data_IF_661899065229
#
_entry.id   IF_661899065229
#
_cell.length_a   1.000
_cell.length_b   1.000
_cell.length_c   1.000
_cell.angle_alpha   90.00
_cell.angle_beta   90.00
_cell.angle_gamma   90.00
#
_symmetry.space_group_name_H-M   'P 1'
#
loop_
_entity.id
_entity.type
_entity.pdbx_description
1 polymer ?
#
# COMPACT_ATOMS: atom_id res chain seq x y z
N UNK A 1 -27.49 -3.73 13.59
CA UNK A 1 -27.11 -4.39 11.75
C UNK A 1 -25.43 -5.04 12.19
N UNK A 2 -26.14 -6.22 12.20
CA UNK A 2 -24.38 -6.71 11.98
C UNK A 2 -22.91 -6.17 10.95
N UNK A 3 -21.86 -5.67 11.55
CA UNK A 3 -20.82 -4.92 10.75
C UNK A 3 -20.56 -6.40 9.43
N UNK A 4 -20.69 -6.37 8.59
CA UNK A 4 -19.91 -7.25 7.25
C UNK A 4 -18.98 -6.85 7.38
N UNK A 5 -17.65 -7.05 7.92
CA UNK A 5 -15.93 -6.82 7.39
C UNK A 5 -15.95 -7.27 6.40
N UNK A 6 -15.49 -6.33 5.87
CA UNK A 6 -15.68 -5.72 4.10
C UNK A 6 -14.84 -7.59 3.83
N UNK A 7 -14.99 -7.92 2.65
CA UNK A 7 -14.84 -9.53 2.19
C UNK A 7 -13.67 -9.37 2.27
N UNK A 8 -12.83 -10.10 2.87
CA UNK A 8 -11.32 -10.42 2.75
C UNK A 8 -10.68 -10.29 1.27
N UNK A 9 -9.92 -9.48 0.88
CA UNK A 9 -9.35 -8.48 0.28
C UNK A 9 -8.72 -9.59 -0.91
N UNK A 10 -9.05 -11.22 -1.06
CA UNK A 10 -8.98 -11.78 -1.90
C UNK A 10 -9.77 -11.89 -2.92
N UNK A 11 -10.91 -11.19 -2.91
CA UNK A 11 -11.95 -11.26 -4.54
C UNK A 11 -11.59 -9.74 -5.28
N UNK A 12 -11.18 -8.64 -4.72
CA UNK A 12 -10.66 -7.60 -4.56
C UNK A 12 -9.12 -7.86 -5.42
N UNK A 13 -8.17 -8.62 -4.95
CA UNK A 13 -7.26 -9.25 -5.10
C UNK A 13 -7.11 -9.42 -6.44
N UNK A 14 -7.70 -10.89 -6.65
CA UNK A 14 -8.31 -11.52 -7.62
C UNK A 14 -8.94 -10.50 -8.88
N UNK A 15 -9.90 -10.33 -8.66
CA UNK A 15 -10.18 -9.23 -9.63
C UNK A 15 -8.76 -8.34 -10.04
N UNK A 16 -8.56 -7.80 -9.02
CA UNK A 16 -7.17 -6.99 -9.56
C UNK A 16 -6.05 -7.32 -10.17
N UNK A 17 -5.74 -8.37 -10.01
CA UNK A 17 -4.91 -9.63 -10.55
C UNK A 17 -5.62 -9.92 -11.91
N UNK A 18 -6.35 -10.24 -12.24
CA UNK A 18 -6.78 -10.62 -13.77
C UNK A 18 -6.87 -9.16 -14.69
N UNK A 19 -7.27 -7.83 -14.22
CA UNK A 19 -7.36 -7.11 -14.61
C UNK A 19 -6.32 -6.26 -15.41
N UNK A 20 -5.25 -7.03 -14.12
CA UNK A 20 -3.93 -6.49 -14.78
C UNK A 20 -2.99 -7.54 -15.52
N UNK A 21 -3.29 -8.51 -15.36
CA UNK A 21 -2.50 -9.90 -16.49
C UNK A 21 -3.18 -9.84 -17.93
N UNK A 22 -3.91 -8.45 -17.89
CA UNK A 22 -4.43 -8.62 -19.50
C UNK A 22 -3.29 -8.40 -20.12
N UNK A 23 -2.89 -9.40 -20.98
CA UNK A 23 -1.56 -9.78 -21.81
C UNK A 23 -0.96 -8.31 -22.36
N UNK A 24 0.70 -8.89 -22.48
CA UNK A 24 1.69 -7.91 -22.53
C UNK A 24 1.20 -7.52 -24.75
N UNK A 25 0.60 -8.61 -25.41
CA UNK A 25 -0.17 -8.91 -26.56
C UNK A 25 -1.04 -7.29 -26.56
N UNK A 26 -1.85 -7.23 -25.24
CA UNK A 26 -3.40 -6.35 -25.53
C UNK A 26 -3.15 -5.13 -25.24
N UNK A 27 -1.21 -4.34 -24.77
CA UNK A 27 -0.99 -3.52 -24.29
C UNK A 27 -0.51 -3.14 -26.12
N UNK A 28 0.32 -4.43 -26.82
CA UNK A 28 0.75 -4.06 -28.40
C UNK A 28 -0.23 -3.46 -28.87
N UNK A 29 -1.50 -4.24 -28.81
CA UNK A 29 -2.38 -3.35 -29.31
C UNK A 29 -3.33 -2.45 -29.37
N UNK A 30 -3.34 -2.21 -28.25
CA UNK A 30 -3.72 -0.57 -27.85
C UNK A 30 -2.32 0.23 -27.79
N UNK A 31 -1.59 0.29 -27.57
CA UNK A 31 -0.56 0.78 -28.34
C UNK A 31 -0.65 1.38 -29.87
N UNK A 32 -0.90 0.74 -30.86
CA UNK A 32 -0.44 0.45 -32.32
C UNK A 32 -2.07 1.14 -32.37
N UNK A 33 -3.21 1.28 -31.91
CA UNK A 33 -4.27 1.63 -32.19
C UNK A 33 -4.36 2.89 -31.26
N UNK A 34 -3.81 3.56 -30.36
CA UNK A 34 -3.38 4.65 -29.84
C UNK A 34 -2.70 5.51 -30.74
N UNK A 35 -1.49 5.15 -31.26
CA UNK A 35 -0.82 5.46 -32.39
C UNK A 35 -1.77 6.03 -33.66
N UNK A 36 -2.11 5.47 -34.03
CA UNK A 36 -2.76 5.89 -35.67
C UNK A 36 -5.05 6.44 -35.13
N UNK A 37 -5.34 6.64 -34.20
CA UNK A 37 -6.44 7.23 -33.65
C UNK A 37 -5.93 8.06 -34.11
N UNK A 38 -6.89 9.28 -34.40
CA UNK A 38 -6.85 10.42 -34.80
C UNK A 38 -7.75 11.71 -33.77
N UNK A 39 -7.14 12.12 -32.88
CA UNK A 39 -7.37 13.09 -31.51
C UNK A 39 -8.40 13.97 -31.76
N UNK A 40 -9.36 13.93 -32.10
CA UNK A 40 -10.91 14.33 -32.56
C UNK A 40 -11.50 14.77 -31.34
N UNK A 41 -11.32 14.71 -30.27
CA UNK A 41 -11.24 14.45 -29.16
C UNK A 41 -11.27 16.15 -28.60
N UNK A 42 -11.99 16.65 -27.90
CA UNK A 42 -11.73 17.49 -26.93
C UNK A 42 -10.97 17.58 -26.04
N UNK A 43 -9.88 18.25 -26.34
CA UNK A 43 -8.53 17.50 -25.36
C UNK A 43 -8.59 18.77 -24.18
N UNK A 44 -9.16 17.70 -23.15
CA UNK A 44 -9.30 17.97 -22.04
C UNK A 44 -8.11 18.33 -20.99
N UNK A 45 -7.50 19.24 -19.96
CA UNK A 45 -7.07 19.60 -18.87
C UNK A 45 -6.07 18.24 -18.72
N UNK A 46 -7.28 17.05 -18.38
CA UNK A 46 -6.35 15.60 -18.05
C UNK A 46 -6.20 15.07 -18.89
N UNK A 47 -6.17 15.45 -20.37
CA UNK A 47 -5.91 14.34 -21.37
C UNK A 47 -4.27 14.90 -21.88
N UNK A 48 -3.66 14.02 -22.84
CA UNK A 48 -2.00 14.25 -22.98
C UNK A 48 -1.39 15.52 -23.97
N UNK A 49 -2.26 16.65 -23.37
CA UNK A 49 -1.91 17.43 -23.55
C UNK A 49 -0.39 18.60 -24.26
N UNK A 50 0.12 18.35 -24.91
CA UNK A 50 1.40 18.52 -25.51
C UNK A 50 2.30 17.52 -25.14
N UNK A 51 1.77 16.63 -25.12
CA UNK A 51 2.71 15.35 -24.86
C UNK A 51 2.81 14.46 -26.59
N UNK A 52 4.07 13.87 -26.63
CA UNK A 52 4.16 13.31 -27.87
C UNK A 52 3.54 11.73 -27.96
N UNK A 53 2.46 11.39 -28.61
CA UNK A 53 2.11 9.90 -28.61
C UNK A 53 3.34 8.75 -28.11
N UNK A 54 4.27 8.83 -29.22
CA UNK A 54 5.59 8.21 -28.57
C UNK A 54 6.30 8.21 -27.64
N UNK A 55 6.11 9.31 -26.80
CA UNK A 55 6.94 9.50 -25.46
C UNK A 55 6.06 9.16 -24.41
N UNK A 56 4.69 9.15 -24.82
CA UNK A 56 4.02 8.31 -23.82
C UNK A 56 3.86 6.78 -23.97
N UNK A 57 4.06 6.43 -25.20
CA UNK A 57 4.31 5.00 -25.15
C UNK A 57 5.77 3.96 -24.88
N UNK A 58 6.76 4.71 -24.82
CA UNK A 58 8.12 4.91 -24.15
C UNK A 58 7.90 4.67 -22.89
N UNK A 59 7.14 6.15 -22.09
CA UNK A 59 7.44 6.09 -20.50
C UNK A 59 6.59 4.55 -20.30
N UNK A 60 5.02 4.51 -20.82
CA UNK A 60 4.31 3.27 -20.79
C UNK A 60 5.47 1.52 -20.59
N UNK A 61 5.76 1.53 -21.65
CA UNK A 61 6.53 0.70 -21.38
C UNK A 61 7.91 0.67 -20.46
N UNK A 62 8.23 1.56 -19.94
CA UNK A 62 9.75 1.63 -19.08
C UNK A 62 8.66 2.07 -17.88
N UNK A 63 7.88 1.89 -17.62
CA UNK A 63 6.86 1.66 -16.29
C UNK A 63 6.85 0.03 -15.89
N UNK A 64 6.13 -0.39 -17.01
CA UNK A 64 6.09 -2.35 -16.92
C UNK A 64 7.51 -3.01 -16.61
N UNK A 65 8.36 -2.23 -16.98
CA UNK A 65 9.56 -3.01 -16.52
C UNK A 65 10.33 -2.50 -15.62
N UNK A 66 9.42 -1.28 -14.95
CA UNK A 66 9.89 -1.30 -13.61
C UNK A 66 9.32 -2.06 -12.38
N UNK A 67 7.79 -1.69 -13.42
CA UNK A 67 6.72 -2.98 -12.01
C UNK A 67 6.99 -4.04 -12.53
N UNK A 68 7.68 -4.91 -12.87
CA UNK A 68 7.76 -6.39 -13.36
C UNK A 68 9.35 -6.25 -12.25
N UNK A 69 10.50 -5.40 -12.64
CA UNK A 69 11.28 -5.33 -11.47
C UNK A 69 11.62 -5.30 -10.38
N UNK A 70 10.22 -4.14 -9.44
CA UNK A 70 10.13 -4.32 -8.20
C UNK A 70 8.82 -5.41 -7.52
N UNK A 71 8.20 -6.11 -8.58
CA UNK A 71 7.78 -7.11 -8.18
C UNK A 71 8.06 -8.51 -7.99
N UNK A 72 9.53 -8.73 -8.92
CA UNK A 72 10.19 -9.49 -8.85
C UNK A 72 11.00 -9.42 -7.37
N UNK A 73 11.31 -8.41 -6.80
CA UNK A 73 12.34 -7.66 -5.66
C UNK A 73 11.56 -8.17 -4.72
N UNK A 74 9.94 -7.56 -4.38
CA UNK A 74 9.47 -8.27 -3.25
C UNK A 74 8.59 -9.48 -3.32
N UNK A 75 8.57 -10.39 -4.67
CA UNK A 75 8.09 -11.73 -4.55
C UNK A 75 10.01 -12.79 -3.99
N UNK A 76 10.66 -11.91 -3.90
CA UNK A 76 12.20 -13.14 -3.24
C UNK A 76 12.24 -12.31 -2.04
N UNK A 77 12.15 -10.84 -1.50
CA UNK A 77 12.57 -10.79 -0.19
C UNK A 77 11.52 -10.37 0.89
N UNK A 78 10.41 -10.07 0.28
CA UNK A 78 9.31 -10.01 1.06
C UNK A 78 8.74 -10.99 1.82
N UNK A 79 8.28 -11.14 3.06
CA UNK A 79 7.80 -12.46 3.55
C UNK A 79 5.73 -12.29 3.61
N UNK A 80 5.37 -13.28 3.16
CA UNK A 80 3.99 -13.02 2.91
C UNK A 80 3.58 -13.53 4.35
N UNK A 81 3.94 -14.44 5.49
CA UNK A 81 3.50 -14.45 6.84
C UNK A 81 4.36 -14.45 7.78
N UNK A 82 3.35 -14.62 8.95
CA UNK A 82 4.93 -14.24 10.03
C UNK A 82 4.31 -15.32 11.27
N UNK A 83 6.04 -15.61 11.39
CA UNK A 83 6.46 -16.81 12.61
C UNK A 83 4.82 -16.54 13.49
N UNK A 84 4.13 -17.21 14.07
CA UNK A 84 3.00 -16.97 15.21
C UNK A 84 3.79 -16.71 17.10
N UNK A 85 4.93 -17.12 16.98
CA UNK A 85 5.39 -16.96 18.14
C UNK A 85 6.67 -15.79 18.46
N UNK A 86 6.07 -14.70 17.18
CA UNK A 86 6.49 -13.69 17.08
C UNK A 86 5.76 -12.75 18.09
N UNK A 87 6.39 -12.10 18.60
CA UNK A 87 5.47 -10.84 19.44
C UNK A 87 5.81 -9.23 18.20
N UNK A 88 4.36 -8.54 18.01
CA UNK A 88 5.00 -7.68 16.79
C UNK A 88 3.78 -6.92 17.42
N UNK A 89 4.38 -5.28 16.54
CA UNK A 89 3.14 -4.35 16.43
C UNK A 89 2.75 -4.14 14.95
N UNK A 90 1.83 -4.10 14.60
CA UNK A 90 1.47 -3.97 13.54
C UNK A 90 1.35 -2.56 12.57
N UNK A 91 2.10 -2.16 11.63
CA UNK A 91 1.91 -0.40 10.84
C UNK A 91 1.48 -0.60 9.46
N UNK A 92 0.13 -0.91 9.06
CA UNK A 92 -0.13 -0.17 7.86
C UNK A 92 0.28 0.83 7.22
N UNK A 93 1.14 0.72 6.17
CA UNK A 93 1.74 2.11 5.19
C UNK A 93 0.38 2.57 4.46
N UNK A 94 0.39 3.84 3.92
CA UNK A 94 -0.74 4.36 3.71
C UNK A 94 -0.31 4.87 1.77
N UNK A 95 -0.86 4.82 1.27
CA UNK A 95 -0.43 5.36 0.23
C UNK A 95 -0.32 6.87 -0.11
N UNK A 96 0.83 7.43 -0.73
CA UNK A 96 1.42 8.67 -0.06
C UNK A 96 0.79 9.78 -1.15
N UNK A 97 0.02 9.35 -2.32
CA UNK A 97 -1.05 10.46 -2.60
C UNK A 97 -2.56 10.77 -2.53
N UNK A 98 -2.62 9.57 -1.38
CA UNK A 98 -4.06 9.67 -0.45
C UNK A 98 -4.74 10.84 0.00
N UNK A 99 -5.90 11.55 -0.24
CA UNK A 99 -6.09 12.16 0.59
C UNK A 99 -6.33 12.19 1.68
N UNK A 100 -6.19 11.22 2.63
CA UNK A 100 -6.37 11.14 3.69
C UNK A 100 -5.37 11.61 4.86
N UNK A 101 -3.80 10.73 3.60
CA UNK A 101 -2.79 11.65 4.18
C UNK A 101 -2.35 13.14 3.98
N UNK A 102 -2.60 13.55 2.66
CA UNK A 102 -1.88 14.46 2.27
C UNK A 102 -3.12 15.82 2.96
N UNK A 103 -3.85 15.49 3.41
CA UNK A 103 -5.28 16.69 3.55
C UNK A 103 -5.47 16.52 5.13
N UNK A 104 -5.72 15.01 5.44
CA UNK A 104 -5.94 15.13 6.75
C UNK A 104 -4.94 14.62 7.44
N UNK A 105 -3.88 14.69 7.33
CA UNK A 105 -2.55 14.25 8.21
C UNK A 105 -1.38 14.68 7.87
N UNK A 106 -1.45 16.03 7.46
CA UNK A 106 0.07 16.33 6.43
C UNK A 106 0.99 16.15 6.90
N UNK A 107 1.11 16.60 8.89
CA UNK A 107 2.26 16.67 9.49
C UNK A 107 2.78 14.69 9.51
N UNK A 108 2.13 14.22 9.29
CA UNK A 108 2.98 12.80 8.92
C UNK A 108 3.01 12.00 7.81
N UNK A 109 3.33 12.76 6.73
CA UNK A 109 3.25 12.44 5.71
C UNK A 109 4.86 11.85 5.26
N UNK A 110 5.87 12.08 5.76
CA UNK A 110 7.31 11.30 5.88
C UNK A 110 6.72 10.16 6.46
N UNK A 111 6.69 9.10 6.00
CA UNK A 111 6.21 7.60 6.52
C UNK A 111 7.26 6.99 6.99
N UNK A 112 8.37 7.39 6.02
CA UNK A 112 9.82 6.44 6.47
C UNK A 112 9.96 7.10 7.99
N UNK A 113 10.23 8.01 8.10
CA UNK A 113 10.66 9.25 9.68
C UNK A 113 9.65 8.22 10.61
N UNK A 114 8.41 8.28 10.90
CA UNK A 114 7.86 7.40 11.36
C UNK A 114 7.79 5.76 11.79
N UNK A 115 7.84 5.25 10.66
CA UNK A 115 8.30 3.67 10.79
C UNK A 115 9.91 3.87 11.32
N UNK A 116 10.75 4.53 11.44
CA UNK A 116 12.17 4.13 12.36
C UNK A 116 11.70 5.29 13.76
N UNK A 117 10.65 6.02 13.76
CA UNK A 117 10.79 6.41 15.34
C UNK A 117 9.88 5.57 15.84
N UNK A 118 8.97 4.88 15.32
CA UNK A 118 8.25 3.67 16.03
C UNK A 118 8.71 2.13 16.20
N UNK A 119 9.72 1.61 15.14
CA UNK A 119 10.15 1.10 15.68
C UNK A 119 11.72 0.77 16.49
N UNK A 120 12.19 2.40 16.72
CA UNK A 120 13.36 2.67 17.87
C UNK A 120 12.68 2.65 18.78
N UNK A 121 11.35 2.77 19.07
CA UNK A 121 10.23 2.81 20.57
C UNK A 121 10.14 1.67 21.12
N UNK A 122 10.27 1.05 20.28
CA UNK A 122 9.65 -0.77 20.57
C UNK A 122 10.45 -1.62 21.97
N UNK A 123 10.05 -2.08 22.39
CA UNK A 123 10.88 -2.96 23.68
C UNK A 123 11.81 -3.82 23.04
N UNK A 124 12.24 -4.66 23.83
CA UNK A 124 13.38 -5.59 23.42
C UNK A 124 12.81 -6.99 23.37
N UNK A 125 12.59 -7.67 21.91
CA UNK A 125 11.94 -8.46 21.80
C UNK A 125 10.62 -7.97 20.88
N UNK A 126 10.57 -7.00 20.75
CA UNK A 126 9.32 -6.90 19.90
C UNK A 126 9.93 -6.47 18.16
N UNK A 127 9.04 -6.92 17.65
CA UNK A 127 9.20 -6.32 15.70
C UNK A 127 8.07 -5.79 15.58
N UNK A 128 8.18 -4.81 14.47
CA UNK A 128 7.38 -3.96 13.73
C UNK A 128 7.07 -4.41 12.37
N UNK A 129 6.08 -4.88 12.09
CA UNK A 129 5.65 -5.63 10.97
C UNK A 129 5.00 -4.68 10.16
N UNK A 130 5.89 -4.05 9.27
CA UNK A 130 5.07 -3.20 8.11
C UNK A 130 4.75 -3.86 6.73
N UNK A 131 3.61 -3.26 6.37
CA UNK A 131 2.93 -3.52 4.91
C UNK A 131 2.61 -2.40 4.63
N UNK A 132 3.11 -2.46 2.87
CA UNK A 132 2.32 -1.59 2.08
C UNK A 132 0.86 -1.71 1.57
N UNK A 133 0.61 -0.59 1.18
CA UNK A 133 -0.87 -1.04 0.48
C UNK A 133 -0.58 -1.88 -0.54
N UNK A 134 -1.77 -2.46 -1.16
CA UNK A 134 -1.56 -3.19 -1.99
C UNK A 134 -1.81 -2.21 -3.57
N UNK A 135 -2.14 -1.30 -3.34
CA UNK A 135 -2.89 -0.17 -4.90
C UNK A 135 -1.27 0.08 -4.92
N UNK A 136 -0.44 0.12 -4.02
CA UNK A 136 1.07 1.15 -4.03
C UNK A 136 1.98 -0.18 -5.41
N UNK A 137 1.63 -0.88 -4.68
CA UNK A 137 2.06 -2.47 -6.19
C UNK A 137 1.98 -1.73 -7.51
N UNK A 138 0.37 -1.70 -7.74
CA UNK A 138 -0.25 -1.52 -8.71
C UNK A 138 0.14 -0.13 -9.54
N UNK A 139 -0.02 0.72 -8.49
CA UNK A 139 1.20 2.32 -9.24
C UNK A 139 2.46 2.37 -9.11
N UNK A 140 2.94 1.66 -8.58
CA UNK A 140 4.41 1.81 -8.75
C UNK A 140 5.46 2.85 -8.11
N UNK A 141 4.10 3.71 -7.00
CA UNK A 141 4.92 5.07 -6.63
C UNK A 141 5.64 4.66 -5.44
N UNK A 142 6.13 3.32 -4.71
CA UNK A 142 7.41 3.04 -3.86
C UNK A 142 8.51 2.50 -4.63
N UNK A 143 9.42 2.91 -4.43
CA UNK A 143 10.83 2.06 -5.20
C UNK A 143 11.37 1.33 -4.67
N UNK A 144 11.89 0.38 -5.08
CA UNK A 144 12.67 -0.58 -4.44
C UNK A 144 13.78 0.06 -3.39
N UNK A 145 14.85 0.89 -3.40
CA UNK A 145 15.40 1.35 -2.71
C UNK A 145 14.48 1.95 -1.84
N UNK A 146 13.38 2.72 -1.88
CA UNK A 146 12.81 2.92 -0.27
C UNK A 146 12.25 1.57 0.18
N UNK A 147 12.01 0.47 -0.23
CA UNK A 147 11.95 -0.82 0.35
C UNK A 147 13.12 -1.26 1.16
N UNK A 148 13.98 -1.24 0.64
CA UNK A 148 15.55 -1.28 1.07
C UNK A 148 15.98 -0.99 2.64
N UNK A 149 15.34 1.00 2.00
CA UNK A 149 15.96 1.65 3.58
C UNK A 149 14.82 1.93 4.33
N UNK A 150 13.80 0.55 4.25
CA UNK A 150 12.94 0.17 5.32
C UNK A 150 13.26 -1.22 5.82
N UNK A 151 13.72 -1.93 4.84
CA UNK A 151 14.16 -2.90 5.85
C UNK A 151 15.34 -2.63 6.49
N UNK A 152 16.36 -1.94 5.95
CA UNK A 152 17.10 -1.80 7.12
C UNK A 152 17.67 -1.22 8.71
N UNK A 153 16.22 -0.76 8.73
CA UNK A 153 15.63 -0.47 10.10
C UNK A 153 15.93 -1.63 10.68
N UNK A 154 16.61 -1.37 11.63
CA UNK A 154 16.54 -3.06 13.08
C UNK A 154 15.05 -3.06 13.55
N UNK A 155 14.71 -4.48 13.82
CA UNK A 155 13.78 -4.49 14.47
C UNK A 155 12.28 -4.16 13.20
N UNK A 156 12.68 -4.15 12.21
CA UNK A 156 11.30 -4.39 10.87
C UNK A 156 11.21 -5.58 10.06
N UNK A 157 10.00 -6.00 9.85
CA UNK A 157 9.61 -6.80 8.97
C UNK A 157 8.66 -6.29 8.04
N UNK A 158 9.27 -6.18 6.76
CA UNK A 158 8.64 -5.43 5.80
C UNK A 158 8.12 -6.82 4.92
N UNK A 159 6.53 -6.44 5.02
CA UNK A 159 5.67 -7.59 4.67
C UNK A 159 5.40 -7.38 3.11
N UNK A 160 4.82 -8.45 2.27
CA UNK A 160 4.76 -8.48 1.09
C UNK A 160 3.11 -7.50 1.12
N UNK A 161 2.75 -6.73 -0.11
CA UNK A 161 1.32 -6.17 -0.08
C UNK A 161 0.16 -7.20 -0.03
N UNK A 162 0.24 -8.28 -0.67
CA UNK A 162 -0.39 -9.50 -0.44
C UNK A 162 -1.02 -10.36 0.76
N UNK A 163 -0.10 -9.62 1.82
CA UNK A 163 -0.23 -10.35 3.35
C UNK A 163 -1.62 -9.89 3.47
N UNK A 164 -2.31 -11.09 4.51
CA UNK A 164 -3.34 -10.90 5.17
C UNK A 164 -3.69 -9.93 6.15
N UNK A 165 -4.29 -8.98 5.93
CA UNK A 165 -4.23 -7.33 6.85
C UNK A 165 -4.84 -8.05 8.21
N UNK A 166 -5.94 -8.75 7.79
CA UNK A 166 -6.86 -9.31 8.99
C UNK A 166 -6.39 -10.36 9.81
N UNK A 167 -5.71 -10.68 9.27
CA UNK A 167 -4.46 -11.90 9.93
C UNK A 167 -3.85 -11.36 10.87
N UNK A 168 -2.72 -10.08 10.45
CA UNK A 168 -1.88 -9.41 10.85
C UNK A 168 -2.27 -8.95 12.29
N UNK A 169 -3.53 -8.61 12.14
CA UNK A 169 -4.59 -7.66 12.77
C UNK A 169 -4.99 -8.88 13.93
N UNK A 170 -5.33 -9.31 13.68
CA UNK A 170 -5.67 -10.94 15.04
C UNK A 170 -4.21 -10.93 15.72
N UNK A 171 -2.86 -11.33 15.04
CA UNK A 171 -2.11 -12.06 15.81
C UNK A 171 -0.99 -10.54 16.44
N UNK A 172 -1.24 -9.79 15.84
CA UNK A 172 -0.50 -8.09 16.37
C UNK A 172 -0.80 -8.35 18.15
N UNK A 173 0.13 -7.68 19.17
CA UNK A 173 0.10 -6.90 20.20
C UNK A 173 -0.76 -5.76 19.76
N UNK A 174 -0.59 -4.97 18.93
CA UNK A 174 -0.53 -2.76 19.03
C UNK A 174 -1.08 -3.09 17.38
N UNK A 175 -1.67 -2.51 17.14
CA UNK A 175 -2.09 -1.89 15.89
C UNK A 175 -1.22 -0.68 15.70
N UNK A 176 -0.73 0.09 14.73
CA UNK A 176 -0.41 1.72 15.10
C UNK A 176 -0.68 2.11 13.41
N UNK A 177 -1.79 2.98 13.34
CA UNK A 177 -1.55 3.85 11.71
C UNK A 177 -1.56 5.32 12.06
N UNK A 178 -1.69 5.72 10.64
CA UNK A 178 -1.69 7.17 10.77
C UNK A 178 -3.22 7.96 10.86
N UNK A 179 -3.18 7.37 9.78
CA UNK A 179 -5.17 7.82 9.59
C UNK A 179 -5.39 6.90 8.66
N UNK A 180 -6.49 5.53 9.05
CA UNK A 180 -6.93 4.70 8.54
C UNK A 180 -7.92 3.18 9.12
N UNK A 181 -8.36 2.57 8.58
CA UNK A 181 -9.45 1.89 8.88
C UNK A 181 -8.87 1.17 9.61
N UNK A 182 -7.73 0.48 9.91
CA UNK A 182 -6.43 -0.56 10.60
C UNK A 182 -6.96 -0.24 12.02
N UNK A 183 -6.80 0.93 12.68
CA UNK A 183 -7.37 1.25 13.82
C UNK A 183 -8.77 1.06 14.31
N UNK A 184 -9.68 1.33 13.49
CA UNK A 184 -10.96 0.74 13.08
C UNK A 184 -11.60 -0.86 13.53
N UNK A 185 -10.78 -1.57 12.22
CA UNK A 185 -10.18 -2.78 12.46
C UNK A 185 -9.90 -3.81 13.68
N UNK A 186 -9.09 -2.94 14.30
CA UNK A 186 -8.38 -3.74 15.44
C UNK A 186 -9.49 -3.56 16.68
N UNK A 187 -10.10 -2.75 16.46
CA UNK A 187 -11.16 -2.71 17.48
C UNK A 187 -12.05 -4.16 17.24
N UNK A 188 -12.85 -4.23 16.19
CA UNK A 188 -13.44 -5.80 16.47
C UNK A 188 -13.15 -6.86 16.93
N UNK A 189 -11.31 -6.63 16.67
CA UNK A 189 -10.96 -8.05 17.02
C UNK A 189 -10.30 -8.23 18.25
N UNK A 190 -10.82 -7.05 19.61
CA UNK A 190 -10.42 -6.35 20.47
C UNK A 190 -9.20 -6.33 20.68
N UNK A 191 -8.10 -5.39 19.70
CA UNK A 191 -6.45 -5.32 19.78
C UNK A 191 -6.56 -3.83 20.08
N UNK A 192 -5.78 -3.37 20.28
CA UNK A 192 -5.19 -2.11 21.42
C UNK A 192 -4.63 -1.57 19.34
N UNK A 193 -5.14 -0.12 19.70
CA UNK A 193 -4.62 0.50 18.49
C UNK A 193 -4.38 1.98 18.91
N UNK A 194 -3.38 2.60 18.11
CA UNK A 194 -3.19 4.33 18.42
C UNK A 194 -3.11 4.16 17.20
N UNK A 195 -3.60 6.03 16.58
CA UNK A 195 -3.54 6.90 15.66
C UNK A 195 -2.95 8.00 15.78
N UNK A 196 -2.12 8.25 14.77
CA UNK A 196 -1.61 9.48 15.09
C UNK A 196 -2.10 10.85 15.09
N UNK A 197 -3.48 10.86 13.69
CA UNK A 197 -4.28 11.71 13.58
C UNK A 197 -5.88 11.44 13.60
N UNK A 198 -6.69 12.12 14.18
CA UNK A 198 -7.97 11.82 14.62
C UNK A 198 -9.18 11.88 13.30
N UNK A 199 -9.55 10.89 12.83
CA UNK A 199 -10.28 11.84 11.25
C UNK A 199 -11.87 11.05 11.41
N UNK A 200 -12.59 11.53 12.87
CA UNK A 200 -13.71 11.74 13.43
C UNK A 200 -14.10 10.32 13.76
N UNK A 201 -13.82 9.16 12.90
CA UNK A 201 -14.47 8.15 12.86
C UNK A 201 -13.66 7.47 14.19
N UNK A 202 -12.56 7.95 14.75
CA UNK A 202 -12.27 7.70 16.05
C UNK A 202 -13.15 7.69 17.17
N UNK A 203 -13.81 8.81 17.10
CA UNK A 203 -14.55 8.93 18.80
C UNK A 203 -15.56 7.66 19.04
N UNK A 204 -15.57 6.73 18.12
CA UNK A 204 -16.74 5.63 18.52
C UNK A 204 -15.49 3.95 19.33
N UNK A 205 -14.93 4.07 19.17
CA UNK A 205 -13.70 3.37 19.46
C UNK A 205 -13.07 3.49 20.75
N UNK A 206 -13.86 2.82 21.94
CA UNK A 206 -12.89 2.59 23.44
C UNK A 206 -11.26 1.77 23.33
N UNK A 207 -10.91 1.55 22.24
CA UNK A 207 -9.94 0.98 22.07
C UNK A 207 -8.85 1.73 21.53
N UNK A 208 -9.22 2.75 21.26
CA UNK A 208 -7.95 3.97 20.42
C UNK A 208 -7.64 4.73 21.58
N UNK A 209 -6.49 4.78 21.68
CA UNK A 209 -5.70 5.66 22.61
C UNK A 209 -5.49 6.70 21.55
#
# INVERSE_FOLDING_TARGET
>A
ESYVPQQSNSSLDEKFSHAVQDSMRNYGKAGIKYLIAQDDNVKTHYTYFGRSKIKVIFKMLFHELRKKHRENFMNKNLKHEIDEKLNFVYFPLHQEMERALLIGAPFFTNQFEIVKNIANSLPVGYKLCVKDHIVMNVRGWRSVEEMKKIMDIPNIILLHPSANSTELIKKCKLVISIVGSASIEAAFYNKPSISFENVGMFKISSLTV
#
